data_IF_538331558300
#
_entry.id   IF_538331558300
#
_cell.length_a   1.000
_cell.length_b   1.000
_cell.length_c   1.000
_cell.angle_alpha   90.00
_cell.angle_beta   90.00
_cell.angle_gamma   90.00
#
_symmetry.space_group_name_H-M   'P 1'
#
loop_
_entity.id
_entity.type
_entity.pdbx_description
1 polymer ?
#
# COMPACT_ATOMS: atom_id res chain seq x y z
N UNK A 1 -18.53 16.78 -6.20
CA UNK A 1 -17.84 16.93 -7.40
C UNK A 1 -16.71 17.50 -7.76
N UNK A 2 -16.18 18.85 -7.13
CA UNK A 2 -15.08 20.04 -6.88
C UNK A 2 -13.97 18.98 -6.50
N UNK A 3 -13.79 18.22 -5.60
CA UNK A 3 -12.81 17.54 -4.41
C UNK A 3 -12.41 16.54 -5.59
N UNK A 4 -12.78 15.73 -6.86
CA UNK A 4 -12.37 14.87 -7.64
C UNK A 4 -11.60 15.60 -8.57
N UNK A 5 -11.41 16.45 -9.37
CA UNK A 5 -11.11 17.73 -10.03
C UNK A 5 -9.87 18.03 -10.21
N UNK A 6 -9.74 18.68 -8.44
CA UNK A 6 -8.56 18.85 -7.71
C UNK A 6 -7.84 17.83 -7.87
N UNK A 7 -8.18 16.73 -7.29
CA UNK A 7 -7.26 15.92 -6.87
C UNK A 7 -6.68 15.40 -8.01
N UNK A 8 -7.70 15.24 -9.45
CA UNK A 8 -6.64 14.56 -10.65
C UNK A 8 -5.90 15.98 -11.33
N UNK A 9 -5.73 17.37 -10.86
CA UNK A 9 -4.95 18.30 -11.68
C UNK A 9 -3.43 18.28 -10.72
N UNK A 10 -3.97 17.58 -8.96
CA UNK A 10 -2.33 17.29 -8.34
C UNK A 10 -1.76 16.28 -8.91
N UNK A 11 -2.59 15.02 -9.29
CA UNK A 11 -1.88 13.84 -9.63
C UNK A 11 -1.29 14.53 -10.90
N UNK A 12 -1.82 15.18 -11.62
CA UNK A 12 -1.02 15.50 -13.30
C UNK A 12 0.02 16.14 -12.94
N UNK A 13 0.00 16.89 -12.25
CA UNK A 13 1.17 17.83 -12.09
C UNK A 13 2.48 17.54 -10.96
N UNK A 14 2.11 16.44 -9.88
CA UNK A 14 2.84 15.80 -8.92
C UNK A 14 3.31 14.10 -9.23
N UNK A 15 2.30 13.71 -10.03
CA UNK A 15 2.57 12.30 -10.03
C UNK A 15 3.50 11.69 -11.44
N UNK A 16 2.15 12.46 -12.16
CA UNK A 16 2.15 11.57 -13.46
C UNK A 16 3.48 12.00 -13.92
N UNK A 17 4.17 13.24 -14.50
CA UNK A 17 5.30 13.01 -14.56
C UNK A 17 6.39 12.38 -14.35
N UNK A 18 6.08 11.87 -13.47
CA UNK A 18 7.23 10.82 -12.47
C UNK A 18 6.66 9.51 -12.45
N UNK A 19 5.70 9.29 -13.15
CA UNK A 19 5.41 8.08 -12.52
C UNK A 19 6.04 6.91 -12.54
N UNK A 20 7.04 6.70 -13.78
CA UNK A 20 8.40 5.87 -14.20
C UNK A 20 9.27 5.65 -13.03
N UNK A 21 8.71 6.73 -11.83
CA UNK A 21 9.95 6.64 -10.33
C UNK A 21 9.00 6.04 -9.16
N UNK A 22 7.68 5.37 -10.03
CA UNK A 22 7.11 4.78 -8.77
C UNK A 22 7.33 3.06 -8.62
N UNK A 23 7.69 3.28 -7.65
CA UNK A 23 7.95 1.58 -6.68
C UNK A 23 7.06 0.72 -7.30
N UNK A 24 7.97 -0.17 -7.76
CA UNK A 24 6.65 -1.52 -8.26
C UNK A 24 6.17 -2.31 -7.52
N UNK A 25 6.78 -2.73 -6.51
CA UNK A 25 6.47 -3.49 -4.98
C UNK A 25 7.05 -3.22 -3.87
N UNK A 26 6.12 -4.05 -2.94
CA UNK A 26 6.61 -3.44 -1.34
C UNK A 26 8.04 -3.01 -1.07
N UNK A 27 8.74 -4.14 -1.51
CA UNK A 27 10.51 -3.94 -1.33
C UNK A 27 10.99 -2.52 -1.64
N UNK A 28 10.42 -1.95 -2.72
CA UNK A 28 11.17 -0.79 -3.56
C UNK A 28 10.90 -0.04 -2.83
N UNK A 29 9.50 0.29 -2.00
CA UNK A 29 8.59 1.23 -1.52
C UNK A 29 9.57 1.09 -0.05
N UNK A 30 9.76 0.25 0.52
CA UNK A 30 10.31 -0.15 1.61
C UNK A 30 11.87 0.48 1.77
N UNK A 31 12.54 0.28 0.52
CA UNK A 31 13.66 0.74 0.79
C UNK A 31 13.82 2.21 -0.04
N UNK A 32 12.66 3.17 -0.57
CA UNK A 32 12.49 4.29 -1.15
C UNK A 32 12.35 4.95 0.82
N UNK A 33 11.61 4.80 1.43
CA UNK A 33 11.26 5.19 2.68
C UNK A 33 12.36 5.38 3.27
N UNK A 34 13.47 4.57 3.50
CA UNK A 34 14.47 4.70 4.41
C UNK A 34 15.52 5.63 3.51
N UNK A 35 15.45 5.73 1.93
CA UNK A 35 16.58 6.60 0.83
C UNK A 35 16.36 7.95 1.06
N UNK A 36 14.65 8.76 0.60
CA UNK A 36 14.63 9.71 0.03
C UNK A 36 13.92 10.38 1.78
N UNK A 37 14.66 11.78 2.06
CA UNK A 37 13.67 12.39 2.75
C UNK A 37 12.50 13.24 2.42
N UNK A 38 11.42 12.71 3.10
CA UNK A 38 10.28 13.33 2.90
C UNK A 38 9.20 12.62 1.97
N UNK A 39 9.39 11.07 1.93
CA UNK A 39 8.92 10.47 1.18
C UNK A 39 7.53 9.94 2.14
N UNK A 40 6.50 9.47 1.97
CA UNK A 40 5.06 8.56 2.21
C UNK A 40 4.75 7.77 1.59
N UNK A 41 4.49 6.45 1.88
CA UNK A 41 3.93 5.49 1.40
C UNK A 41 2.59 4.94 2.29
N UNK A 42 1.61 4.18 1.68
CA UNK A 42 0.41 4.07 2.01
C UNK A 42 0.52 2.07 1.70
N UNK A 43 1.07 1.70 3.01
CA UNK A 43 0.63 -0.16 2.72
C UNK A 43 -0.07 -0.54 3.79
N UNK A 44 -0.29 -1.86 3.68
CA UNK A 44 -0.97 -2.55 4.68
C UNK A 44 0.07 -3.09 5.52
N UNK A 45 -0.60 -3.14 6.79
CA UNK A 45 0.17 -4.11 8.26
C UNK A 45 0.55 -5.20 8.07
N UNK A 46 0.05 -5.96 7.36
CA UNK A 46 0.73 -7.08 6.83
C UNK A 46 2.16 -7.43 6.16
N UNK A 47 1.99 -6.30 4.95
CA UNK A 47 3.37 -6.11 4.47
C UNK A 47 4.52 -6.01 5.87
N UNK A 48 4.04 -4.88 6.00
CA UNK A 48 5.17 -4.69 7.55
C UNK A 48 5.87 -5.64 8.18
N UNK A 49 4.60 -6.45 8.54
CA UNK A 49 5.39 -7.68 9.42
C UNK A 49 5.90 -8.74 8.34
N UNK A 50 5.88 -8.81 7.39
CA UNK A 50 6.18 -9.84 6.24
C UNK A 50 7.49 -9.29 6.49
N UNK A 51 7.47 -7.96 5.66
CA UNK A 51 9.23 -7.51 5.49
C UNK A 51 10.19 -7.04 7.09
N UNK A 52 9.51 -7.36 8.22
CA UNK A 52 10.11 -6.54 9.29
C UNK A 52 11.30 -6.73 9.58
N UNK A 53 12.47 -8.11 9.18
CA UNK A 53 13.65 -7.82 8.68
C UNK A 53 14.30 -7.22 7.41
N UNK A 54 13.71 -6.76 7.05
CA UNK A 54 14.30 -6.08 5.09
C UNK A 54 15.11 -4.43 5.73
N UNK A 55 14.03 -3.72 6.76
CA UNK A 55 13.80 -2.74 6.96
C UNK A 55 15.02 -1.91 7.84
N UNK A 56 16.14 -1.28 7.15
CA UNK A 56 16.93 -1.11 8.08
C UNK A 56 17.33 0.72 8.84
N UNK A 57 15.92 1.29 8.54
CA UNK A 57 15.52 2.51 9.16
C UNK A 57 14.47 2.15 10.06
N UNK A 58 14.56 3.77 10.46
CA UNK A 58 12.90 3.72 11.23
C UNK A 58 11.88 4.35 10.95
N UNK A 59 10.74 3.17 10.85
CA UNK A 59 9.70 4.14 10.39
C UNK A 59 8.99 4.90 11.13
N UNK A 60 8.26 5.93 11.01
CA UNK A 60 7.12 6.32 11.90
C UNK A 60 5.72 6.25 11.07
N UNK A 61 4.95 5.65 11.83
CA UNK A 61 3.82 5.43 11.64
C UNK A 61 2.80 6.85 11.86
N UNK A 62 1.87 7.54 10.63
CA UNK A 62 1.41 8.62 10.50
C UNK A 62 -0.45 7.89 11.40
N UNK A 63 -0.54 9.06 12.84
CA UNK A 63 -1.61 8.22 13.61
C UNK A 63 -3.12 8.41 12.84
N UNK A 64 -3.98 7.55 13.19
CA UNK A 64 -5.39 7.77 12.47
C UNK A 64 -4.98 8.34 10.91
N UNK A 65 -4.32 8.13 10.42
CA UNK A 65 -4.30 8.27 8.67
C UNK A 65 -4.46 6.36 8.19
N UNK A 66 -5.23 5.91 8.53
CA UNK A 66 -5.33 4.32 7.76
C UNK A 66 -7.04 4.29 7.44
N UNK A 67 -7.42 3.06 6.75
CA UNK A 67 -8.66 2.40 6.49
C UNK A 67 -8.66 1.42 6.47
N UNK A 68 -9.75 0.82 7.03
CA UNK A 68 -10.06 -0.74 7.69
C UNK A 68 -9.57 -1.38 6.21
N UNK A 69 -9.17 -2.44 6.35
CA UNK A 69 -9.14 -3.70 5.62
C UNK A 69 -9.26 -5.24 5.89
N UNK A 70 -9.76 -5.98 5.33
CA UNK A 70 -10.27 -7.42 5.43
C UNK A 70 -9.61 -7.94 4.69
N UNK A 71 -8.37 -9.04 5.52
CA UNK A 71 -7.98 -10.68 4.45
C UNK A 71 -9.08 -11.56 4.33
N UNK A 72 -8.99 -12.00 3.27
CA UNK A 72 -9.87 -13.18 2.93
C UNK A 72 -9.32 -14.27 1.82
N UNK A 73 -9.80 -15.14 1.60
CA UNK A 73 -9.56 -16.38 1.03
C UNK A 73 -10.33 -16.39 -0.35
N UNK A 74 -9.76 -16.06 -1.54
CA UNK A 74 -10.16 -15.94 -2.76
C UNK A 74 -10.25 -17.59 -3.31
N UNK A 75 -11.51 -18.10 -3.97
CA UNK A 75 -11.82 -19.38 -4.14
C UNK A 75 -12.27 -19.06 -5.43
N UNK A 76 -12.30 -20.08 -6.50
CA UNK A 76 -13.24 -20.78 -7.59
C UNK A 76 -14.43 -20.62 -7.20
N UNK A 77 -15.71 -20.33 -7.87
CA UNK A 77 -17.01 -20.34 -7.82
C UNK A 77 -17.42 -21.80 -7.52
N UNK A 78 -17.88 -21.94 -6.38
CA UNK A 78 -18.58 -23.89 -6.38
C UNK A 78 -17.14 -24.44 -5.94
N UNK A 79 -16.42 -23.99 -4.85
CA UNK A 79 -15.33 -24.86 -5.17
C UNK A 79 -15.75 -26.02 -3.68
N UNK A 80 -15.35 -26.99 -3.50
CA UNK A 80 -16.06 -28.08 -3.07
C UNK A 80 -15.51 -27.92 -1.15
N UNK A 81 -14.36 -26.99 -1.15
CA UNK A 81 -13.60 -26.75 -0.03
C UNK A 81 -14.05 -25.67 0.48
N UNK A 82 -15.55 -24.69 -0.15
CA UNK A 82 -16.03 -23.51 0.91
C UNK A 82 -16.74 -23.87 1.82
N UNK A 83 -16.90 -25.33 2.08
CA UNK A 83 -17.59 -25.54 3.43
C UNK A 83 -16.74 -25.52 4.82
N UNK A 84 -15.25 -26.34 4.24
CA UNK A 84 -14.05 -25.99 5.22
C UNK A 84 -13.85 -24.49 5.72
N UNK A 85 -13.95 -23.95 4.80
CA UNK A 85 -13.47 -22.25 5.39
C UNK A 85 -14.44 -21.17 5.67
N UNK A 86 -15.77 -21.55 5.20
CA UNK A 86 -17.38 -20.70 5.26
C UNK A 86 -17.65 -20.87 6.85
N UNK A 87 -16.86 -21.77 8.05
CA UNK A 87 -17.62 -22.52 9.33
C UNK A 87 -17.54 -21.03 9.78
#
# INVERSE_FOLDING_TARGET
ESKVELLKMIYRKKIDPFSHLLPRNAKEVLEKICQENNYASVTSTYVLIETNNLIHCSIVYVPQAFFPGSLAIAMVKESHYKGIFNK
#
